data_IF_364731980500
#
_entry.id   IF_364731980500
#
_cell.length_a   1.000
_cell.length_b   1.000
_cell.length_c   1.000
_cell.angle_alpha   90.00
_cell.angle_beta   90.00
_cell.angle_gamma   90.00
#
_symmetry.space_group_name_H-M   'P 1'
#
loop_
_entity.id
_entity.type
_entity.pdbx_description
1 polymer ?
#
# COMPACT_ATOMS: atom_id res chain seq x y z
N UNK A 1 30.53 6.52 -16.20
CA UNK A 1 30.26 5.48 -15.50
C UNK A 1 29.06 5.74 -14.74
N UNK A 2 28.96 6.92 -14.41
CA UNK A 2 27.41 7.03 -13.24
C UNK A 2 26.22 6.47 -13.34
N UNK A 3 25.99 5.85 -14.71
CA UNK A 3 24.40 6.13 -15.12
C UNK A 3 23.49 4.78 -14.41
N UNK A 4 24.39 4.15 -14.39
CA UNK A 4 23.89 2.11 -13.86
C UNK A 4 22.68 2.63 -12.29
N UNK A 5 23.57 3.45 -11.29
CA UNK A 5 22.85 3.28 -9.78
C UNK A 5 21.47 4.25 -10.44
N UNK A 6 21.37 5.14 -10.89
CA UNK A 6 20.41 6.01 -11.44
C UNK A 6 18.95 4.90 -12.27
N UNK A 7 19.74 4.01 -13.44
CA UNK A 7 18.90 3.09 -14.04
C UNK A 7 18.17 2.08 -12.92
N UNK A 8 19.03 1.76 -11.94
CA UNK A 8 18.19 0.81 -11.07
C UNK A 8 17.21 1.79 -10.17
N UNK A 9 17.54 2.47 -9.28
CA UNK A 9 16.88 4.01 -8.67
C UNK A 9 15.73 3.96 -9.22
N UNK A 10 15.22 3.74 -10.58
CA UNK A 10 14.24 4.15 -11.43
C UNK A 10 13.79 2.98 -11.70
N UNK A 11 13.86 1.88 -12.07
CA UNK A 11 13.87 0.72 -11.97
C UNK A 11 12.75 0.15 -10.99
N UNK A 12 13.29 0.13 -9.75
CA UNK A 12 12.92 -0.38 -8.64
C UNK A 12 11.96 0.83 -8.09
N UNK A 13 11.65 2.10 -8.33
CA UNK A 13 10.94 3.30 -8.31
C UNK A 13 9.83 2.65 -8.95
N UNK A 14 9.81 2.23 -10.55
CA UNK A 14 8.81 1.31 -10.87
C UNK A 14 8.23 -0.02 -10.21
N UNK A 15 8.89 -0.85 -9.64
CA UNK A 15 8.44 -1.70 -8.86
C UNK A 15 7.67 -1.25 -7.50
N UNK A 16 7.98 -0.26 -6.80
CA UNK A 16 7.72 0.39 -5.42
C UNK A 16 5.91 0.82 -5.85
N UNK A 17 5.91 0.94 -7.25
CA UNK A 17 4.89 2.08 -7.82
C UNK A 17 3.70 0.48 -7.57
N UNK A 18 4.18 -0.34 -8.86
CA UNK A 18 3.68 -1.53 -9.10
C UNK A 18 3.06 -2.36 -7.85
N UNK A 19 4.21 -2.69 -6.92
CA UNK A 19 3.89 -3.42 -5.36
C UNK A 19 2.62 -2.04 -4.34
N UNK A 20 2.90 -1.11 -4.76
CA UNK A 20 1.51 -0.24 -4.02
C UNK A 20 -0.11 -0.57 -4.73
N UNK A 21 -0.08 -1.13 -6.13
CA UNK A 21 -1.37 -0.70 -6.73
C UNK A 21 -1.51 -2.21 -6.11
N UNK A 22 -0.47 -3.27 -6.13
CA UNK A 22 -0.81 -4.81 -5.40
C UNK A 22 -1.83 -4.49 -4.19
N UNK A 23 -0.75 -3.52 -3.29
CA UNK A 23 -1.22 -3.68 -1.91
C UNK A 23 -2.79 -2.94 -2.02
N UNK A 24 -3.14 -1.95 -2.79
CA UNK A 24 -4.45 -2.14 -2.76
C UNK A 24 -5.80 -2.60 -3.51
N UNK A 25 -5.29 -3.26 -4.37
CA UNK A 25 -5.91 -3.95 -4.96
C UNK A 25 -6.42 -5.28 -4.20
N UNK A 26 -5.78 -5.88 -3.46
CA UNK A 26 -5.27 -7.15 -2.56
C UNK A 26 -6.57 -6.79 -1.24
N UNK A 27 -6.86 -5.62 -1.07
CA UNK A 27 -7.70 -4.93 0.23
C UNK A 27 -8.88 -4.67 -0.49
N UNK A 28 -9.28 -4.60 -1.80
CA UNK A 28 -10.45 -3.98 -2.24
C UNK A 28 -11.50 -5.08 -2.40
N UNK A 29 -12.33 -5.53 -1.64
CA UNK A 29 -12.88 -6.54 -1.46
C UNK A 29 -14.10 -6.39 -1.99
N UNK A 30 -15.08 -5.12 -2.71
CA UNK A 30 -16.04 -5.02 -3.53
C UNK A 30 -15.25 -5.56 -4.96
N UNK A 31 -14.32 -5.24 -5.24
CA UNK A 31 -14.17 -5.62 -6.30
C UNK A 31 -13.35 -7.32 -6.24
N UNK A 32 -12.84 -7.72 -5.38
CA UNK A 32 -12.42 -9.16 -5.51
C UNK A 32 -14.20 -9.88 -5.16
N UNK A 33 -14.97 -9.42 -4.74
CA UNK A 33 -16.52 -10.21 -5.18
C UNK A 33 -16.86 -10.07 -6.54
N UNK A 34 -16.97 -9.08 -7.46
CA UNK A 34 -17.04 -8.97 -8.36
C UNK A 34 -16.33 -9.76 -9.35
N UNK A 35 -15.25 -9.90 -9.14
CA UNK A 35 -14.32 -10.51 -9.83
C UNK A 35 -14.64 -11.96 -9.97
N UNK A 36 -14.63 -12.62 -8.57
CA UNK A 36 -15.06 -13.58 -8.39
C UNK A 36 -16.59 -14.40 -9.33
N UNK A 37 -17.27 -13.37 -9.11
CA UNK A 37 -18.63 -13.86 -9.81
C UNK A 37 -18.11 -13.77 -11.47
N UNK A 38 -17.52 -12.69 -11.95
CA UNK A 38 -16.96 -13.01 -13.09
C UNK A 38 -16.75 -13.83 -13.72
N UNK A 39 -15.51 -14.57 -12.95
CA UNK A 39 -14.96 -15.55 -13.31
C UNK A 39 -15.62 -17.00 -13.77
N UNK A 40 -15.21 -17.76 -14.40
CA UNK A 40 -15.98 -19.49 -14.92
C UNK A 40 -15.52 -19.93 -13.18
N UNK A 41 -16.54 -20.44 -13.03
CA UNK A 41 -16.39 -21.37 -11.45
C UNK A 41 -16.22 -22.87 -11.82
N UNK A 42 -15.73 -22.98 -13.23
CA UNK A 42 -14.94 -24.90 -12.92
C UNK A 42 -13.74 -24.84 -12.31
N UNK A 43 -14.21 -25.61 -12.00
CA UNK A 43 -12.96 -26.44 -10.35
C UNK A 43 -11.94 -26.19 -10.38
N UNK A 44 -10.45 -25.83 -9.79
CA UNK A 44 -9.87 -25.82 -9.57
C UNK A 44 -8.92 -24.73 -10.26
N UNK A 45 -9.33 -23.94 -11.11
CA UNK A 45 -8.77 -22.25 -11.50
C UNK A 45 -8.04 -21.81 -10.64
N UNK A 46 -6.71 -21.45 -10.98
CA UNK A 46 -5.82 -20.32 -10.24
C UNK A 46 -5.79 -19.51 -9.77
N UNK A 47 -7.02 -18.65 -10.59
CA UNK A 47 -7.80 -17.50 -10.26
C UNK A 47 -8.11 -17.15 -9.18
N UNK A 48 -9.41 -18.43 -8.83
CA UNK A 48 -10.38 -18.37 -7.39
C UNK A 48 -9.41 -18.34 -6.41
N UNK A 49 -7.86 -19.26 -6.29
CA UNK A 49 -7.37 -19.21 -5.13
C UNK A 49 -6.28 -18.31 -5.04
N UNK A 50 -6.08 -17.80 -5.92
CA UNK A 50 -5.32 -16.38 -6.06
C UNK A 50 -5.65 -15.13 -5.35
N UNK A 51 -7.47 -15.31 -5.55
CA UNK A 51 -8.48 -14.09 -5.22
C UNK A 51 -8.81 -14.66 -3.82
N UNK A 52 -8.47 -15.99 -3.61
CA UNK A 52 -8.80 -16.29 -1.59
C UNK A 52 -7.21 -15.98 -1.10
N UNK A 53 -5.95 -16.46 -1.47
CA UNK A 53 -4.70 -15.63 -0.83
C UNK A 53 -4.79 -13.93 -0.88
N UNK A 54 -5.63 -13.28 -1.50
CA UNK A 54 -5.60 -11.65 -0.95
C UNK A 54 -4.78 -11.11 0.01
N UNK A 55 -5.03 -11.47 1.05
CA UNK A 55 -4.55 -11.19 2.40
C UNK A 55 -3.01 -11.56 2.69
N UNK A 56 -2.15 -13.17 1.73
CA UNK A 56 -1.38 -13.39 2.39
C UNK A 56 -0.44 -12.37 1.04
N UNK A 57 -1.40 -11.86 -0.86
CA UNK A 57 -0.62 -10.99 -1.83
C UNK A 57 -0.43 -9.72 -1.16
N UNK A 58 -1.18 -9.65 0.07
CA UNK A 58 -1.57 -8.04 0.56
C UNK A 58 0.19 -8.12 1.27
N UNK A 59 0.47 -9.13 2.45
CA UNK A 59 1.50 -9.09 3.24
C UNK A 59 2.81 -9.52 2.68
N UNK A 60 2.74 -9.97 1.21
CA UNK A 60 4.13 -10.34 0.27
C UNK A 60 4.23 -8.68 0.23
N UNK A 61 3.78 -8.04 -0.72
CA UNK A 61 3.36 -7.06 -1.16
C UNK A 61 3.91 -5.76 -0.39
N UNK A 62 3.43 -5.83 1.06
CA UNK A 62 4.07 -5.34 1.97
C UNK A 62 5.92 -5.52 2.13
N UNK A 63 6.52 -6.43 2.26
CA UNK A 63 7.63 -7.40 2.40
C UNK A 63 8.54 -6.59 0.93
N UNK A 64 7.92 -7.15 -0.14
CA UNK A 64 8.20 -6.60 -1.65
C UNK A 64 8.70 -5.26 -1.21
N UNK A 65 7.88 -4.26 -1.32
CA UNK A 65 7.69 -2.79 -0.72
C UNK A 65 9.21 -2.20 0.00
N UNK A 66 8.86 -3.05 1.05
CA UNK A 66 10.27 -3.03 2.04
C UNK A 66 11.72 -2.85 1.51
N UNK A 67 11.64 -4.40 0.72
CA UNK A 67 13.03 -4.34 -0.03
C UNK A 67 13.47 -3.38 -1.26
N UNK A 68 12.03 -3.48 -2.34
CA UNK A 68 12.67 -2.16 -3.14
C UNK A 68 12.60 -1.11 -2.68
N UNK A 69 11.92 -0.23 -1.73
CA UNK A 69 12.13 0.94 -1.00
C UNK A 69 13.72 1.17 -0.23
N UNK A 70 13.77 -0.14 -0.21
CA UNK A 70 15.79 0.12 0.08
C UNK A 70 16.91 0.53 -0.50
N UNK A 71 16.17 -0.43 -1.89
CA UNK A 71 17.18 -0.45 -3.44
C UNK A 71 17.21 0.69 -3.83
N UNK A 72 15.84 1.41 -3.96
CA UNK A 72 15.43 2.94 -4.49
C UNK A 72 16.45 3.82 -3.92
N UNK A 73 15.93 3.42 -1.86
CA UNK A 73 17.04 4.76 -1.32
C UNK A 73 18.61 4.75 -1.73
N UNK A 74 18.85 3.20 -1.65
CA UNK A 74 20.78 2.87 -2.09
C UNK A 74 20.87 3.99 -3.73
N UNK A 75 20.16 3.69 -4.29
CA UNK A 75 20.52 3.99 -6.05
C UNK A 75 20.14 5.08 -5.90
N UNK A 76 19.59 6.16 -5.31
CA UNK A 76 19.31 7.69 -4.90
C UNK A 76 20.59 7.75 -4.32
N UNK A 77 21.07 7.72 -3.04
CA UNK A 77 22.36 7.86 -2.52
C UNK A 77 23.17 8.02 -2.92
N UNK A 78 23.49 6.55 -3.84
CA UNK A 78 24.94 6.47 -4.47
C UNK A 78 25.15 6.99 -6.29
N UNK A 79 23.94 7.19 -7.02
CA UNK A 79 23.69 7.48 -7.89
C UNK A 79 23.01 8.99 -8.33
N UNK A 80 22.01 9.48 -7.90
CA UNK A 80 20.99 10.93 -8.17
C UNK A 80 21.78 11.99 -6.97
N UNK A 81 21.77 11.58 -6.19
CA UNK A 81 22.34 12.83 -5.25
C UNK A 81 23.67 12.98 -5.60
N UNK A 82 24.37 12.36 -5.75
CA UNK A 82 26.03 13.10 -6.23
C UNK A 82 26.12 12.94 -7.55
N UNK A 83 25.23 12.87 -8.63
CA UNK A 83 24.76 13.61 -9.39
C UNK A 83 24.55 14.89 -9.38
N UNK A 84 23.41 15.14 -8.65
CA UNK A 84 22.51 16.62 -8.62
C UNK A 84 24.08 17.40 -8.06
N UNK A 85 24.80 17.03 -7.07
CA UNK A 85 26.10 17.62 -6.62
C UNK A 85 26.83 18.06 -7.41
N UNK A 86 27.21 17.12 -8.46
CA UNK A 86 28.92 17.38 -8.83
C UNK A 86 28.32 17.95 -10.96
N UNK A 87 27.08 17.56 -10.81
CA UNK A 87 26.76 17.50 -12.14
C UNK A 87 25.87 18.72 -12.47
N UNK A 88 26.13 19.74 -14.00
CA UNK A 88 25.44 20.95 -14.23
C UNK A 88 24.00 20.13 -15.27
N UNK A 89 22.46 21.20 -14.94
CA UNK A 89 22.07 20.47 -15.55
C UNK A 89 21.63 19.79 -16.87
N UNK A 90 22.88 20.27 -18.05
CA UNK A 90 22.41 19.91 -19.01
C UNK A 90 23.15 18.17 -19.04
N UNK A 91 24.53 18.69 -18.26
CA UNK A 91 24.97 16.69 -18.21
C UNK A 91 24.00 16.32 -17.46
N UNK A 92 23.39 16.17 -16.39
CA UNK A 92 22.56 15.69 -15.85
C UNK A 92 21.34 14.71 -16.45
N UNK A 93 20.32 16.09 -17.53
CA UNK A 93 19.60 15.76 -18.17
C UNK A 93 20.17 14.74 -18.99
N UNK A 94 21.42 14.67 -20.06
CA UNK A 94 21.89 13.75 -21.04
C UNK A 94 21.88 12.53 -20.01
N UNK A 95 21.98 12.53 -19.08
CA UNK A 95 22.50 11.08 -17.79
C UNK A 95 20.94 10.36 -17.51
N UNK A 96 19.91 11.51 -17.49
CA UNK A 96 18.54 11.36 -17.08
C UNK A 96 17.84 11.07 -18.37
N UNK A 97 18.09 10.78 -19.55
CA UNK A 97 17.69 10.18 -20.85
C UNK A 97 16.73 11.40 -21.07
N UNK A 98 15.66 11.61 -19.78
CA UNK A 98 14.22 12.05 -20.15
C UNK A 98 13.64 13.08 -19.08
N UNK A 99 15.12 13.84 -18.40
CA UNK A 99 14.39 15.38 -17.59
C UNK A 99 14.40 16.20 -18.39
N UNK A 100 12.97 17.49 -17.52
CA UNK A 100 12.82 18.52 -18.22
C UNK A 100 13.61 19.30 -18.64
N UNK A 101 13.90 20.34 -19.12
CA UNK A 101 15.05 21.64 -19.42
C UNK A 101 15.47 21.92 -18.62
N UNK A 102 14.29 22.61 -18.03
CA UNK A 102 14.24 23.28 -16.23
C UNK A 102 14.31 22.18 -15.38
N UNK A 103 15.91 22.77 -14.32
CA UNK A 103 15.75 21.66 -13.14
C UNK A 103 14.58 22.03 -12.19
N UNK A 104 14.49 20.90 -11.40
CA UNK A 104 13.16 20.73 -10.68
C UNK A 104 13.44 21.32 -9.39
N UNK A 105 14.65 22.06 -8.86
CA UNK A 105 14.91 22.94 -7.90
C UNK A 105 15.76 24.44 -8.16
N UNK A 106 14.93 25.27 -7.56
CA UNK A 106 15.25 27.14 -7.68
C UNK A 106 16.62 27.21 -7.35
N UNK A 107 17.31 26.80 -6.19
CA UNK A 107 18.82 26.70 -6.22
C UNK A 107 19.10 25.63 -6.09
N UNK A 108 20.62 25.03 -6.78
CA UNK A 108 21.49 23.77 -6.86
C UNK A 108 21.81 22.98 -5.11
N UNK A 109 21.27 21.87 -4.33
CA UNK A 109 21.81 21.86 -3.25
C UNK A 109 22.98 21.34 -3.27
N UNK A 110 23.88 21.79 -2.03
CA UNK A 110 24.97 22.04 -1.91
C UNK A 110 25.83 20.78 -1.31
N UNK A 111 25.40 20.14 -0.92
CA UNK A 111 25.60 18.84 0.19
C UNK A 111 24.20 17.71 0.08
N UNK A 112 24.18 16.18 0.82
CA UNK A 112 23.18 15.43 0.77
C UNK A 112 22.17 15.94 1.89
N UNK A 113 22.32 16.76 2.74
CA UNK A 113 21.15 17.50 3.34
C UNK A 113 20.16 17.71 2.77
N UNK A 114 20.85 19.05 2.72
CA UNK A 114 20.30 19.90 1.35
C UNK A 114 19.23 19.07 0.24
N UNK A 115 19.82 18.08 -0.43
CA UNK A 115 19.57 17.37 -1.52
C UNK A 115 18.43 16.30 -1.01
N UNK A 116 18.81 15.76 0.51
CA UNK A 116 17.31 15.26 1.33
C UNK A 116 16.32 15.85 1.79
N UNK A 117 16.28 17.62 2.36
CA UNK A 117 15.50 17.74 3.00
C UNK A 117 14.84 19.17 2.21
N UNK A 118 15.85 19.82 1.24
CA UNK A 118 15.34 20.85 0.78
C UNK A 118 14.55 20.76 -0.51
N UNK A 119 15.24 19.40 -1.27
CA UNK A 119 14.41 19.18 -2.14
C UNK A 119 12.45 18.51 -1.84
N UNK A 120 11.66 18.69 -2.91
CA UNK A 120 10.25 18.02 -2.50
C UNK A 120 10.56 16.26 -2.88
N UNK A 121 11.45 15.73 -3.90
CA UNK A 121 11.36 14.49 -3.61
C UNK A 121 11.88 13.75 -2.60
N UNK A 122 13.37 15.17 -1.93
CA UNK A 122 14.23 14.53 -0.95
C UNK A 122 13.57 14.19 0.51
N UNK A 123 12.76 14.86 0.83
CA UNK A 123 11.93 15.50 1.92
C UNK A 123 10.66 14.49 2.13
N UNK A 124 9.87 14.27 0.87
CA UNK A 124 9.30 13.37 0.65
C UNK A 124 9.47 11.74 0.63
N UNK A 125 10.80 11.66 0.14
CA UNK A 125 11.17 10.46 0.36
C UNK A 125 11.52 10.18 1.65
N UNK A 126 12.12 10.67 2.88
CA UNK A 126 11.90 10.61 4.25
C UNK A 126 10.94 10.61 4.85
N UNK A 127 10.13 11.03 4.49
CA UNK A 127 8.60 10.93 4.79
C UNK A 127 7.88 9.31 4.44
N UNK A 128 8.14 9.37 3.55
CA UNK A 128 7.49 7.98 2.73
C UNK A 128 8.36 6.77 3.43
N UNK A 129 9.66 7.04 3.80
CA UNK A 129 10.57 5.99 4.49
C UNK A 129 10.06 5.72 5.96
N UNK A 130 9.65 6.35 6.73
CA UNK A 130 9.29 6.71 7.96
C UNK A 130 8.21 6.05 8.09
N UNK A 131 6.85 6.15 7.20
CA UNK A 131 5.52 6.04 7.46
C UNK A 131 5.89 4.01 6.94
N UNK A 132 6.45 3.67 5.90
CA UNK A 132 6.56 2.12 5.91
C UNK A 132 7.69 1.57 6.62
N UNK A 133 8.65 2.18 7.74
CA UNK A 133 9.26 1.70 8.35
C UNK A 133 7.91 1.57 9.90
N UNK A 134 7.34 2.11 10.05
CA UNK A 134 6.07 2.58 11.30
C UNK A 134 5.25 1.29 11.01
N UNK A 135 5.05 1.54 9.53
CA UNK A 135 3.75 0.59 9.14
C UNK A 135 4.66 -0.92 9.41
N UNK A 136 6.00 -1.22 8.93
CA UNK A 136 6.64 -2.60 8.94
C UNK A 136 6.64 -2.79 10.47
N UNK A 137 6.94 -2.25 11.19
CA UNK A 137 7.34 -2.46 12.73
C UNK A 137 5.57 -2.85 13.44
N UNK A 138 4.95 -2.03 13.09
CA UNK A 138 3.59 -2.48 13.94
C UNK A 138 3.00 -3.47 13.00
N UNK A 139 2.82 -4.09 11.67
CA UNK A 139 2.78 -5.01 11.30
C UNK A 139 2.84 -6.51 11.79
N UNK A 140 3.99 -6.54 12.16
CA UNK A 140 4.41 -7.69 12.67
C UNK A 140 3.50 -8.56 13.79
N UNK A 141 3.29 -10.03 13.32
CA UNK A 141 2.67 -10.62 13.85
C UNK A 141 2.44 -10.42 15.36
N UNK A 142 3.37 -10.50 16.21
CA UNK A 142 3.93 -10.33 17.75
C UNK A 142 3.59 -8.98 18.39
N UNK A 143 3.41 -8.03 17.26
CA UNK A 143 2.96 -6.54 18.16
C UNK A 143 1.24 -6.36 17.95
N UNK A 144 1.31 -6.89 16.86
CA UNK A 144 -0.79 -7.13 15.98
C UNK A 144 -1.17 -7.85 17.50
N UNK A 145 -0.41 -9.07 17.83
CA UNK A 145 -1.19 -9.94 18.78
C UNK A 145 -0.99 -8.95 20.27
N UNK A 146 -0.40 -8.64 20.69
CA UNK A 146 -0.19 -7.63 22.23
C UNK A 146 -0.66 -6.21 21.93
N UNK A 147 -0.89 -5.48 20.52
CA UNK A 147 -1.31 -4.12 20.53
C UNK A 147 -2.04 -3.64 19.33
N UNK A 148 -3.29 -4.86 18.87
CA UNK A 148 -4.15 -4.28 17.99
C UNK A 148 -4.60 -2.72 17.29
N UNK A 149 -4.87 -2.29 18.47
CA UNK A 149 -5.33 -1.04 18.38
C UNK A 149 -4.47 -0.04 18.00
N UNK A 150 -3.47 0.06 18.34
CA UNK A 150 -2.02 1.08 17.46
C UNK A 150 -2.20 0.51 16.39
N UNK A 151 -1.84 -0.69 15.93
CA UNK A 151 -1.31 -1.00 14.51
C UNK A 151 -2.89 -0.77 13.83
N UNK A 152 -3.96 -0.45 14.42
CA UNK A 152 -5.48 -0.37 13.35
C UNK A 152 -5.12 1.13 13.18
N UNK A 153 -4.42 2.14 14.48
CA UNK A 153 -4.96 3.73 13.91
C UNK A 153 -3.63 3.96 12.75
N UNK A 154 -2.21 3.47 13.29
CA UNK A 154 -1.04 3.96 12.41
C UNK A 154 -1.52 2.88 10.87
N UNK A 155 -1.88 1.93 10.82
CA UNK A 155 -1.82 1.47 9.25
C UNK A 155 -3.13 2.32 8.54
N UNK A 156 -4.39 3.18 9.23
CA UNK A 156 -5.50 3.66 8.47
C UNK A 156 -4.81 4.88 8.33
N UNK A 157 -3.77 5.39 9.49
CA UNK A 157 -3.37 6.73 9.18
C UNK A 157 -2.37 6.41 7.79
N UNK A 158 -1.61 5.53 7.95
CA UNK A 158 -0.64 5.22 6.53
C UNK A 158 -1.57 5.41 5.35
N UNK A 159 -2.74 4.40 5.09
CA UNK A 159 -3.56 4.25 3.76
C UNK A 159 -3.64 5.01 3.34
N UNK A 160 -3.86 6.19 4.23
CA UNK A 160 -4.67 7.52 3.63
C UNK A 160 -3.11 8.58 3.32
N UNK A 161 -2.17 8.58 3.93
CA UNK A 161 -0.75 9.74 3.92
C UNK A 161 0.04 8.67 3.14
N UNK A 162 0.20 7.33 2.43
CA UNK A 162 1.07 6.80 1.86
C UNK A 162 0.64 7.26 0.22
N UNK A 163 -0.53 7.45 -0.22
CA UNK A 163 -1.14 7.88 -1.95
C UNK A 163 -0.28 9.23 -1.78
N UNK A 164 -0.57 10.37 -1.12
CA UNK A 164 -0.14 11.77 -0.96
C UNK A 164 0.79 11.69 -0.81
N UNK A 165 1.55 10.97 -0.15
CA UNK A 165 3.11 11.54 -0.21
C UNK A 165 4.32 10.78 -1.71
N UNK A 166 3.10 9.60 -1.71
CA UNK A 166 3.81 9.15 -3.45
C UNK A 166 3.62 9.69 -4.53
N UNK A 167 2.47 10.65 -4.56
CA UNK A 167 1.98 11.37 -5.46
C UNK A 167 2.94 12.73 -5.11
N UNK A 168 3.38 13.24 -4.37
CA UNK A 168 4.29 14.20 -3.51
C UNK A 168 5.43 13.60 -4.50
N UNK A 169 6.00 12.59 -3.60
CA UNK A 169 7.65 12.53 -4.31
C UNK A 169 7.58 12.13 -5.82
N UNK A 170 6.60 11.96 -5.77
CA UNK A 170 7.16 11.72 -8.01
C UNK A 170 6.29 13.47 -8.86
N UNK A 171 5.65 13.96 -7.83
CA UNK A 171 5.13 15.36 -8.83
C UNK A 171 6.02 16.33 -9.16
N UNK A 172 7.13 16.10 -8.92
CA UNK A 172 8.41 17.19 -9.06
C UNK A 172 9.07 16.37 -11.05
N UNK A 173 8.60 15.81 -11.81
CA UNK A 173 8.50 15.38 -13.04
C UNK A 173 10.29 15.05 -13.22
N UNK A 174 10.86 14.65 -12.67
CA UNK A 174 12.24 14.02 -12.97
C UNK A 174 12.25 12.99 -14.28
N UNK A 175 11.09 12.24 -14.34
CA UNK A 175 10.79 11.48 -15.58
C UNK A 175 10.06 12.09 -16.59
N UNK A 176 10.18 13.18 -17.19
CA UNK A 176 9.73 13.91 -18.40
C UNK A 176 8.24 13.43 -18.93
N UNK A 177 7.24 12.86 -18.26
CA UNK A 177 6.43 12.67 -18.33
C UNK A 177 5.04 13.95 -17.95
N UNK A 178 5.01 14.63 -18.39
CA UNK A 178 4.46 15.71 -17.15
C UNK A 178 3.64 15.45 -16.41
N UNK A 179 3.01 13.97 -16.40
CA UNK A 179 2.26 12.89 -15.25
C UNK A 179 3.20 12.54 -14.28
N UNK A 180 3.13 12.48 -13.07
CA UNK A 180 3.20 11.50 -12.38
C UNK A 180 2.68 9.99 -12.85
N UNK A 181 4.32 9.22 -12.93
CA UNK A 181 3.91 7.65 -13.06
C UNK A 181 3.16 7.00 -12.31
N UNK A 182 3.15 7.43 -11.23
CA UNK A 182 2.63 6.85 -9.92
C UNK A 182 1.35 7.30 -10.20
N UNK A 183 0.82 8.05 -10.60
CA UNK A 183 -1.10 8.12 -11.15
C UNK A 183 -1.40 6.98 -11.80
N UNK A 184 -0.39 6.84 -13.03
CA UNK A 184 -0.82 5.63 -14.11
C UNK A 184 -1.00 4.56 -13.44
N UNK A 185 0.23 4.29 -12.24
CA UNK A 185 0.12 2.81 -12.14
C UNK A 185 -1.02 2.24 -10.92
N UNK A 186 -0.79 3.79 -10.40
CA UNK A 186 -1.61 3.78 -9.01
C UNK A 186 -3.39 3.76 -8.70
N UNK A 187 -3.13 4.70 -9.75
CA UNK A 187 -4.33 5.71 -9.29
C UNK A 187 -5.83 4.97 -9.68
N UNK A 188 -6.06 4.02 -10.73
CA UNK A 188 -7.08 3.04 -10.85
C UNK A 188 -6.70 1.96 -9.64
N UNK A 189 -5.87 1.10 -8.87
CA UNK A 189 -5.73 0.52 -8.11
C UNK A 189 -6.77 1.55 -7.08
N UNK A 190 -6.05 2.62 -6.14
CA UNK A 190 -6.32 3.48 -5.17
C UNK A 190 -8.05 3.97 -5.73
N UNK A 191 -8.35 4.49 -6.66
CA UNK A 191 -9.83 4.59 -6.90
C UNK A 191 -10.40 3.63 -7.00
N UNK A 192 -10.37 2.13 -7.01
CA UNK A 192 -11.27 0.76 -6.79
C UNK A 192 -11.15 1.10 -5.10
N UNK A 193 -9.64 0.88 -4.65
CA UNK A 193 -9.89 1.11 -3.28
C UNK A 193 -10.74 1.62 -2.48
N UNK A 194 -10.55 2.79 -3.01
CA UNK A 194 -11.71 4.03 -2.33
C UNK A 194 -13.23 4.14 -2.12
N UNK A 195 -13.23 3.74 -3.40
CA UNK A 195 -14.72 3.54 -4.14
C UNK A 195 -15.53 2.46 -3.17
N UNK A 196 -14.32 1.18 -3.33
CA UNK A 196 -15.29 -0.40 -2.53
C UNK A 196 -15.35 0.27 -0.99
N UNK A 197 -14.59 1.19 -0.10
CA UNK A 197 -14.54 1.64 0.97
C UNK A 197 -15.94 2.47 1.27
N UNK A 198 -16.01 3.35 0.35
CA UNK A 198 -16.95 4.29 0.52
C UNK A 198 -18.61 3.39 0.61
N UNK A 199 -18.50 2.62 -0.97
CA UNK A 199 -19.43 1.79 -0.78
C UNK A 199 -20.11 0.50 0.72
N UNK A 200 -18.93 0.44 1.54
CA UNK A 200 -19.34 -0.38 2.60
C UNK A 200 -19.50 0.38 3.52
N UNK A 201 -19.08 1.59 3.85
CA UNK A 201 -19.48 2.95 4.64
C UNK A 201 -20.82 3.43 4.83
N UNK A 202 -21.53 3.21 3.12
CA UNK A 202 -22.92 3.65 2.52
C UNK A 202 -23.63 2.55 2.94
N UNK A 203 -23.57 1.19 2.55
CA UNK A 203 -24.22 0.41 3.15
C UNK A 203 -24.36 -0.01 5.24
N UNK A 204 -23.51 0.44 5.30
CA UNK A 204 -23.36 0.38 6.98
C UNK A 204 -24.41 1.35 7.34
N UNK A 205 -24.37 2.43 6.95
CA UNK A 205 -25.21 3.58 7.32
C UNK A 205 -26.79 3.83 6.55
N UNK A 206 -26.83 2.98 5.54
CA UNK A 206 -28.15 2.53 5.21
C UNK A 206 -28.67 1.67 5.76
N UNK A 207 -28.26 0.40 6.32
CA UNK A 207 -28.58 -0.89 7.34
C UNK A 207 -28.68 -0.12 8.53
N UNK A 208 -27.66 0.86 9.15
CA UNK A 208 -28.21 0.78 10.62
C UNK A 208 -29.77 2.05 10.83
N UNK A 209 -29.75 2.85 9.62
CA UNK A 209 -30.97 3.48 9.59
C UNK A 209 -32.17 2.85 9.38
N UNK A 210 -32.51 1.66 8.64
CA UNK A 210 -33.28 0.71 8.63
C UNK A 210 -33.24 -0.10 9.69
N UNK A 211 -32.68 -0.51 10.41
CA UNK A 211 -32.36 -1.17 11.74
C UNK A 211 -33.93 -0.07 13.26
N UNK A 212 -33.08 0.72 13.04
CA UNK A 212 -33.53 1.76 14.23
C UNK A 212 -34.77 2.16 13.60
N UNK A 213 -35.30 2.14 12.38
CA UNK A 213 -36.78 2.62 12.46
C UNK A 213 -37.45 1.31 12.39
N UNK A 214 -36.81 0.17 12.47
CA UNK A 214 -37.43 -1.40 12.52
C UNK A 214 -38.11 -1.15 14.10
N UNK A 215 -37.07 -0.81 14.86
CA UNK A 215 -36.91 -0.87 16.13
C UNK A 215 -38.01 0.28 17.06
N UNK A 216 -38.11 1.75 16.02
CA UNK A 216 -38.73 2.77 16.59
C UNK A 216 -40.24 2.07 15.98
N UNK A 217 -40.84 1.39 15.47
CA UNK A 217 -41.93 0.64 14.88
C UNK A 217 -42.39 -0.48 15.57
N UNK A 218 -41.30 -0.89 16.70
CA UNK A 218 -42.57 -1.98 17.68
C UNK A 218 -41.99 -3.17 16.72
N UNK A 219 -41.59 -3.73 15.69
CA UNK A 219 -41.48 -4.46 15.05
C UNK A 219 -40.25 -5.43 15.96
N UNK A 220 -40.50 -6.33 15.73
CA UNK A 220 -39.28 -7.30 16.44
C UNK A 220 -38.11 -7.34 15.64
N UNK A 221 -36.74 -7.46 16.01
CA UNK A 221 -35.68 -7.38 15.52
C UNK A 221 -35.56 -8.40 14.58
N UNK A 222 -35.48 -8.13 13.28
CA UNK A 222 -34.66 -9.20 12.06
C UNK A 222 -33.73 -9.80 12.78
N UNK A 223 -33.51 -10.63 13.21
CA UNK A 223 -32.18 -11.23 13.19
C UNK A 223 -31.12 -11.16 12.25
N UNK A 224 -30.75 -9.77 12.31
CA UNK A 224 -29.77 -9.11 11.31
C UNK A 224 -28.25 -9.86 12.28
N UNK A 225 -28.13 -11.21 11.22
CA UNK A 225 -25.85 -11.54 11.22
C UNK A 225 -25.42 -10.18 11.32
N UNK A 226 -24.99 -9.35 12.32
CA UNK A 226 -23.86 -8.16 11.75
C UNK A 226 -23.08 -8.99 10.57
N UNK A 227 -22.68 -8.31 10.05
CA UNK A 227 -21.84 -8.95 9.17
C UNK A 227 -20.29 -9.11 10.06
N UNK A 228 -20.22 -8.12 11.03
CA UNK A 228 -18.64 -7.89 11.95
C UNK A 228 -18.57 -8.85 13.22
N UNK A 229 -19.89 -9.33 13.36
CA UNK A 229 -20.13 -10.38 14.74
C UNK A 229 -19.15 -11.76 14.42
N UNK A 230 -18.82 -12.39 13.33
CA UNK A 230 -18.89 -13.65 12.46
C UNK A 230 -16.54 -13.75 12.42
N UNK A 231 -16.26 -12.58 12.43
CA UNK A 231 -14.34 -12.56 12.93
C UNK A 231 -13.98 -13.02 13.62
N UNK A 232 -14.71 -12.21 15.32
CA UNK A 232 -14.28 -13.03 16.51
C UNK A 232 -14.27 -14.30 16.80
N UNK A 233 -15.37 -15.37 16.09
CA UNK A 233 -16.01 -16.26 16.68
C UNK A 233 -15.14 -17.01 15.79
N UNK A 234 -14.58 -16.76 14.49
CA UNK A 234 -13.75 -17.48 13.51
C UNK A 234 -12.50 -17.84 13.93
N UNK A 235 -11.71 -16.98 14.52
CA UNK A 235 -10.50 -16.32 15.28
C UNK A 235 -10.23 -17.19 16.21
N UNK A 236 -11.24 -17.57 17.14
CA UNK A 236 -11.37 -18.22 18.56
C UNK A 236 -11.64 -19.86 17.85
N UNK A 237 -12.14 -20.47 16.54
CA UNK A 237 -12.23 -21.65 16.53
C UNK A 237 -11.21 -21.91 15.74
N UNK A 238 -10.12 -21.42 15.67
CA UNK A 238 -8.56 -22.04 15.45
C UNK A 238 -7.33 -22.48 16.60
N UNK A 239 -8.04 -21.83 17.67
CA UNK A 239 -7.35 -22.34 19.02
C UNK A 239 -7.76 -23.41 19.29
N UNK A 240 -8.43 -23.95 18.55
CA UNK A 240 -9.37 -25.17 19.65
C UNK A 240 -8.12 -26.36 19.53
N UNK A 241 -7.19 -26.37 20.59
CA UNK A 241 -6.40 -27.15 21.37
C UNK A 241 -7.52 -28.15 21.53
N UNK A 242 -7.29 -29.70 20.82
CA UNK A 242 -7.74 -30.58 21.00
C UNK A 242 -7.74 -31.22 22.48
N UNK A 243 -9.09 -31.59 22.78
CA UNK A 243 -8.99 -31.95 23.98
C UNK A 243 -9.60 -33.95 23.45
N UNK A 244 -8.92 -34.37 23.52
CA UNK A 244 -9.04 -35.93 23.85
C UNK A 244 -9.03 -36.10 23.17
N UNK A 245 -7.68 -37.42 23.41
CA UNK A 245 -8.01 -38.87 23.80
C UNK A 245 -7.23 -39.51 24.83
N UNK A 246 -7.88 -40.39 25.77
CA UNK A 246 -6.91 -40.67 26.68
C UNK A 246 -6.02 -42.05 26.18
N UNK A 247 -5.12 -42.36 25.90
CA UNK A 247 -4.71 -43.89 25.21
C UNK A 247 -4.89 -45.08 26.68
N UNK A 248 -5.83 -45.86 26.21
CA UNK A 248 -5.87 -46.88 26.83
C UNK A 248 -4.86 -48.11 26.71
N UNK A 249 -4.20 -49.01 27.43
CA UNK A 249 -3.71 -49.54 27.73
C UNK A 249 -4.25 -50.78 26.42
N UNK A 250 -3.28 -51.46 25.91
CA UNK A 250 -3.03 -53.01 26.07
C UNK A 250 -1.67 -52.88 24.67
#
# INVERSE_FOLDING_TARGET
MFSWPIFFARLVGMATAIWSALLFLSMSRSLLTVCSRCLPRRGGSFWFTFLDCHKDLHIESDKALCFYSAVHILGHTIGTVPGVLQKDVSQLNEILGCAQDDPPYADKPMNFTEAAFLTMSGLTGVLLTLVLVALALTSQPKFRALRFEIFSKIHTVGIVTWPILLFLHDSQGWVGISIPLVLVVCGLPILLYVSARLDQLLRYYLNSVSCVQLCARGLEKPKLKAPWCNWSSRAQGACGVGRGTPLSLA
#
